data_IF_971772716955
#
_entry.id   IF_971772716955
#
_cell.length_a   1.000
_cell.length_b   1.000
_cell.length_c   1.000
_cell.angle_alpha   90.00
_cell.angle_beta   90.00
_cell.angle_gamma   90.00
#
_symmetry.space_group_name_H-M   'P 1'
#
loop_
_entity.id
_entity.type
_entity.pdbx_description
1 polymer ?
#
# COMPACT_ATOMS: atom_id res chain seq x y z
N UNK A 1 15.12 7.79 10.42
CA UNK A 1 14.70 6.81 9.24
C UNK A 1 13.18 6.61 9.55
N UNK A 2 12.29 6.54 8.91
CA UNK A 2 10.76 6.73 8.59
C UNK A 2 9.92 5.35 8.88
N UNK A 3 9.21 5.01 9.35
CA UNK A 3 8.79 4.31 9.29
C UNK A 3 7.18 4.37 8.47
N UNK A 4 6.83 3.17 7.56
CA UNK A 4 5.80 2.77 6.99
C UNK A 4 4.96 2.12 7.21
N UNK A 5 3.62 2.09 7.36
CA UNK A 5 2.72 1.18 8.13
C UNK A 5 1.97 0.35 6.23
N UNK A 6 1.60 -0.40 6.14
CA UNK A 6 1.63 -1.28 4.94
C UNK A 6 0.43 -2.19 5.09
N UNK A 7 -0.89 -2.00 4.54
CA UNK A 7 -2.39 -2.55 5.05
C UNK A 7 -2.90 -3.33 3.69
N UNK A 8 -2.62 -3.98 3.30
CA UNK A 8 -3.32 -4.87 2.34
C UNK A 8 -4.52 -5.56 2.33
N UNK A 9 -5.75 -5.48 1.86
CA UNK A 9 -6.85 -5.75 2.08
C UNK A 9 -7.86 -6.38 0.68
N UNK A 10 -8.84 -7.14 0.99
CA UNK A 10 -10.22 -6.72 0.03
C UNK A 10 -10.96 -5.80 0.07
N UNK A 11 -11.63 -5.53 -1.19
CA UNK A 11 -12.31 -4.77 -1.43
C UNK A 11 -13.96 -5.28 -1.61
N UNK A 12 -14.85 -4.64 -0.97
CA UNK A 12 -16.30 -4.59 -1.63
C UNK A 12 -17.20 -3.47 -2.08
N UNK A 13 -17.60 -3.53 -3.15
CA UNK A 13 -18.81 -2.62 -4.12
C UNK A 13 -17.31 -1.55 -4.02
N UNK A 14 -15.97 -1.67 -4.10
CA UNK A 14 -15.08 -0.77 -4.24
C UNK A 14 -14.36 0.39 -3.15
N UNK A 15 -15.12 -0.48 -2.08
CA UNK A 15 -14.52 0.06 -0.93
C UNK A 15 -13.67 -0.86 -0.07
N UNK A 16 -13.00 -0.43 1.16
CA UNK A 16 -11.76 -1.87 1.59
C UNK A 16 -12.54 -2.17 2.86
N UNK A 17 -12.91 -3.65 2.62
CA UNK A 17 -13.97 -4.54 3.20
C UNK A 17 -13.22 -5.01 4.53
N UNK A 18 -12.06 -5.09 4.72
CA UNK A 18 -11.04 -5.94 5.74
C UNK A 18 -11.66 -7.21 6.40
N UNK A 19 -12.43 -8.04 5.73
CA UNK A 19 -12.66 -9.57 5.80
C UNK A 19 -11.55 -10.16 5.85
N UNK A 20 -9.72 -9.31 4.89
CA UNK A 20 -9.11 -10.32 5.49
C UNK A 20 -8.34 -9.15 5.25
N UNK A 21 -6.82 -9.24 6.08
CA UNK A 21 -5.70 -8.41 5.77
C UNK A 21 -4.33 -8.83 6.14
N UNK A 22 -3.79 -8.31 6.02
CA UNK A 22 -2.45 -8.06 5.49
C UNK A 22 -1.43 -7.29 5.68
N UNK A 23 -0.97 -6.86 6.99
CA UNK A 23 -0.31 -5.86 8.03
C UNK A 23 1.19 -5.95 7.93
N UNK A 24 1.80 -4.74 7.47
CA UNK A 24 3.56 -5.09 7.98
C UNK A 24 4.26 -3.69 8.05
N UNK A 25 5.06 -3.28 8.70
CA UNK A 25 5.82 -2.27 9.12
C UNK A 25 6.92 -2.43 8.53
N UNK A 26 7.57 -1.33 7.89
CA UNK A 26 9.02 -1.34 7.26
C UNK A 26 9.99 -0.28 7.41
N UNK A 27 10.77 -0.29 7.89
CA UNK A 27 11.67 0.98 7.53
C UNK A 27 12.40 1.45 6.29
N UNK A 28 12.32 2.52 6.34
CA UNK A 28 12.57 3.56 5.35
C UNK A 28 13.51 4.63 5.40
N UNK A 29 14.62 5.07 4.28
CA UNK A 29 15.11 6.24 4.51
C UNK A 29 14.02 7.73 4.64
N UNK A 30 14.65 8.50 5.56
CA UNK A 30 13.13 9.69 5.43
C UNK A 30 12.92 10.14 4.31
N UNK A 31 14.38 10.53 3.18
CA UNK A 31 14.49 10.84 1.74
C UNK A 31 13.57 9.82 0.59
N UNK A 32 13.07 9.18 1.22
CA UNK A 32 12.51 8.31 0.32
C UNK A 32 11.00 8.31 -0.40
N UNK A 33 11.49 8.23 -2.07
CA UNK A 33 10.83 9.13 -2.86
C UNK A 33 9.69 7.71 -2.86
N UNK A 34 8.32 8.49 -3.10
CA UNK A 34 6.84 7.57 -3.46
C UNK A 34 7.20 6.67 -4.26
N UNK A 35 7.96 6.71 -5.02
CA UNK A 35 8.23 5.66 -5.57
C UNK A 35 9.04 4.45 -5.08
N UNK A 36 9.97 4.78 -4.55
CA UNK A 36 10.69 3.88 -3.57
C UNK A 36 9.33 2.86 -2.52
N UNK A 37 8.94 3.99 -2.24
CA UNK A 37 7.80 3.22 -1.12
C UNK A 37 6.68 2.20 -1.46
N UNK A 38 6.32 2.77 -2.63
CA UNK A 38 5.53 1.85 -3.04
C UNK A 38 6.24 0.73 -3.81
N UNK A 39 7.01 0.59 -3.78
CA UNK A 39 7.95 -0.69 -4.61
C UNK A 39 8.57 -1.37 -3.55
N UNK A 40 8.71 -0.84 -2.44
CA UNK A 40 9.08 -1.21 -1.13
C UNK A 40 7.77 -2.43 -0.60
N UNK A 41 6.90 -1.46 -0.33
CA UNK A 41 5.18 -1.72 -0.29
C UNK A 41 4.82 -2.94 -1.04
N UNK A 42 4.35 -2.92 -2.54
CA UNK A 42 4.03 -3.76 -3.27
C UNK A 42 5.12 -5.10 -3.24
N UNK A 43 6.37 -5.24 -3.07
CA UNK A 43 6.99 -5.97 -2.48
C UNK A 43 6.80 -7.03 -1.45
N UNK A 44 6.83 -6.72 -0.34
CA UNK A 44 6.37 -7.09 0.66
C UNK A 44 4.80 -8.22 0.27
N UNK A 45 4.32 -7.29 0.16
CA UNK A 45 3.07 -7.85 -0.29
C UNK A 45 2.62 -8.42 -1.41
N UNK A 46 3.91 -9.13 -2.14
CA UNK A 46 4.01 -9.99 -3.06
C UNK A 46 3.02 -9.13 -4.51
N UNK A 47 2.86 -7.95 -4.59
CA UNK A 47 2.89 -7.41 -6.05
C UNK A 47 3.34 -6.79 -6.86
N UNK A 48 4.45 -7.24 -6.89
CA UNK A 48 5.33 -6.94 -7.90
C UNK A 48 5.17 -7.36 -8.81
N UNK A 49 5.52 -6.43 -10.18
CA UNK A 49 5.24 -6.45 -11.49
C UNK A 49 3.31 -6.08 -11.69
N UNK A 50 2.73 -5.89 -10.60
CA UNK A 50 1.28 -5.77 -10.75
C UNK A 50 0.47 -4.44 -11.45
N UNK A 51 0.25 -4.01 -12.17
CA UNK A 51 -0.58 -2.82 -12.70
C UNK A 51 -2.00 -2.53 -11.81
N UNK A 52 -2.39 -1.15 -11.98
CA UNK A 52 -2.88 -0.71 -11.60
C UNK A 52 -2.66 0.94 -10.85
N UNK A 53 -4.17 1.25 -10.26
CA UNK A 53 -4.29 2.76 -9.76
C UNK A 53 -3.47 3.26 -9.06
N UNK A 54 -2.48 4.27 -8.97
CA UNK A 54 -2.14 4.54 -7.40
C UNK A 54 -2.55 6.16 -7.28
N UNK A 55 -3.39 6.46 -5.93
CA UNK A 55 -3.83 7.37 -5.66
C UNK A 55 -2.79 7.91 -4.31
N UNK A 56 -2.92 9.12 -4.20
CA UNK A 56 -2.41 9.79 -2.89
C UNK A 56 -3.01 10.86 -2.10
N UNK A 57 -3.64 10.53 -0.98
CA UNK A 57 -4.07 11.63 -0.02
C UNK A 57 -4.05 12.03 1.11
N UNK A 58 -3.24 12.54 1.43
CA UNK A 58 -2.95 13.70 2.87
C UNK A 58 -1.48 12.67 2.79
N UNK A 59 -1.26 12.20 4.49
CA UNK A 59 -0.02 11.33 4.92
C UNK A 59 -0.30 9.49 4.15
N UNK A 60 -1.56 9.65 3.41
CA UNK A 60 -1.95 8.43 2.53
C UNK A 60 -1.60 7.78 1.64
N UNK A 61 -1.09 6.90 0.76
CA UNK A 61 -1.11 6.33 -0.60
C UNK A 61 -1.85 5.32 -0.35
N UNK A 62 -2.52 5.32 -1.29
CA UNK A 62 -3.38 3.83 -1.71
C UNK A 62 -3.03 3.50 -3.25
N UNK A 63 -2.96 1.93 -3.42
CA UNK A 63 -2.60 1.42 -4.93
C UNK A 63 -3.71 0.05 -4.86
N UNK A 64 -4.45 0.48 -5.81
CA UNK A 64 -5.19 -0.61 -6.34
C UNK A 64 -4.81 -1.52 -7.58
N UNK A 65 -4.88 -2.33 -7.58
CA UNK A 65 -4.87 -3.28 -8.68
C UNK A 65 -5.48 -4.14 -9.90
N UNK A 66 -5.43 -3.55 -10.86
CA UNK A 66 -6.34 -3.74 -11.66
C UNK A 66 -6.98 -4.88 -11.92
N UNK A 67 -8.43 -5.28 -12.25
CA UNK A 67 -9.14 -6.81 -12.06
C UNK A 67 -8.86 -7.42 -10.82
N UNK A 68 -8.45 -6.80 -9.96
CA UNK A 68 -8.78 -7.45 -8.51
C UNK A 68 -9.28 -6.14 -7.29
N UNK A 69 -10.10 -7.39 -6.59
CA UNK A 69 -11.30 -6.83 -5.43
C UNK A 69 -10.19 -6.66 -4.43
N UNK A 70 -9.18 -5.90 -4.48
CA UNK A 70 -8.26 -5.79 -3.97
C UNK A 70 -7.73 -4.15 -3.47
N UNK A 71 -6.95 -3.72 -2.74
CA UNK A 71 -6.60 -2.81 -2.19
C UNK A 71 -5.76 -2.54 -0.69
N UNK A 72 -4.62 -1.80 -1.67
CA UNK A 72 -3.14 -1.68 -0.66
C UNK A 72 -2.99 -0.16 0.04
N UNK A 73 -3.00 0.53 1.08
CA UNK A 73 -2.61 1.32 1.89
C UNK A 73 -1.12 1.28 2.10
N UNK A 74 -0.33 2.14 2.15
CA UNK A 74 0.81 2.73 2.76
C UNK A 74 0.54 4.33 3.66
N UNK A 75 0.10 4.11 4.93
CA UNK A 75 0.81 5.18 5.90
C UNK A 75 1.82 5.45 6.32
N UNK A 76 2.17 6.74 6.67
CA UNK A 76 3.67 6.96 7.43
C UNK A 76 3.22 7.01 8.79
N UNK A 77 3.97 6.45 9.48
CA UNK A 77 3.87 6.47 11.24
C UNK A 77 4.69 7.45 11.67
N UNK A 78 4.18 8.57 12.48
CA UNK A 78 4.92 9.51 13.19
C UNK A 78 6.41 8.83 14.08
#
# INVERSE_FOLDING_TARGET
MMQINIEYTDTFSGEANYSWVKRSTVEMPENATKRMILRRAKKEMQLSGTQGVTSKSGDMISFKPYGSCTILFVTFGG
#
